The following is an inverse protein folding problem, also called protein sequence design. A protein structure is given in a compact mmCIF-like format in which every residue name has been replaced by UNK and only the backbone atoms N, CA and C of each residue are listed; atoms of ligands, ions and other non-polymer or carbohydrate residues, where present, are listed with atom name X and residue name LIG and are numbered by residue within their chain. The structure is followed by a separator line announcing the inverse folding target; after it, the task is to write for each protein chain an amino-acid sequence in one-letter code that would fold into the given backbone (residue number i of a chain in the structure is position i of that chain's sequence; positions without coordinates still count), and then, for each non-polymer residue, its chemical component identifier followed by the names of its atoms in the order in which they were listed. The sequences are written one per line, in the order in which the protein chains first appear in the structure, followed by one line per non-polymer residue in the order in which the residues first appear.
data_IF_525644755281
#
_entry.id   IF_525644755281
#
_cell.length_a   1.000
_cell.length_b   1.000
_cell.length_c   1.000
_cell.angle_alpha   90.00
_cell.angle_beta   90.00
_cell.angle_gamma   90.00
#
_symmetry.space_group_name_H-M   'P 1'
#
loop_
_entity.id
_entity.type
_entity.pdbx_description
1 polymer ?
#
# COMPACT_ATOMS: atom_id res chain seq x y z
N UNK A 1 9.19 5.78 -3.68
CA UNK A 1 7.99 6.18 -4.29
C UNK A 1 7.97 5.60 -6.05
N UNK A 2 9.08 5.05 -6.52
CA UNK A 2 9.01 4.57 -7.88
C UNK A 2 8.61 3.28 -7.62
N UNK A 3 8.49 2.78 -6.65
CA UNK A 3 7.73 0.83 -6.44
C UNK A 3 6.75 1.33 -6.48
N UNK A 4 5.84 2.42 -5.52
CA UNK A 4 4.57 1.78 -5.61
C UNK A 4 3.87 2.32 -7.10
N UNK A 5 4.06 3.31 -7.77
CA UNK A 5 3.70 2.98 -9.49
C UNK A 5 3.89 1.81 -9.99
N UNK A 6 4.80 1.14 -9.95
CA UNK A 6 5.36 -0.08 -10.91
C UNK A 6 4.08 -1.05 -10.48
N UNK A 7 3.42 -0.77 -9.04
CA UNK A 7 1.91 -1.86 -8.80
C UNK A 7 0.86 -1.42 -9.07
N UNK A 8 0.72 0.35 -8.75
CA UNK A 8 -0.16 1.08 -9.05
C UNK A 8 -1.25 0.30 -9.36
N UNK A 9 -1.60 -0.09 -10.46
CA UNK A 9 -2.76 -0.72 -11.52
C UNK A 9 -3.19 -2.14 -11.30
N UNK A 10 -2.27 -2.80 -10.97
CA UNK A 10 -2.19 -3.90 -10.23
C UNK A 10 -3.18 -4.42 -8.76
N UNK A 11 -2.84 -2.98 -7.98
CA UNK A 11 -3.42 -2.79 -6.63
C UNK A 11 -4.76 -2.71 -6.87
N UNK A 12 -5.01 -1.64 -7.62
CA UNK A 12 -6.17 -1.20 -7.95
C UNK A 12 -6.87 -2.59 -8.81
N UNK A 13 -6.61 -3.09 -9.21
CA UNK A 13 -7.33 -4.07 -9.84
C UNK A 13 -7.78 -6.02 -9.19
N UNK A 14 -6.42 -5.81 -8.85
CA UNK A 14 -6.13 -7.52 -7.70
C UNK A 14 -6.03 -6.94 -5.99
N UNK A 15 -6.26 -6.10 -5.25
CA UNK A 15 -6.48 -5.59 -3.92
C UNK A 15 -7.79 -5.29 -3.59
N UNK A 16 -8.28 -5.53 -2.34
CA UNK A 16 -9.41 -5.12 -1.67
C UNK A 16 -8.53 -4.10 -0.05
N UNK A 17 -8.25 -3.08 -0.54
CA UNK A 17 -8.06 -2.38 0.72
C UNK A 17 -9.23 -1.54 1.33
N UNK A 18 -10.10 -2.30 2.02
CA UNK A 18 -11.06 -2.24 2.61
C UNK A 18 -10.91 -1.87 4.08
N UNK A 19 -11.92 -1.74 4.92
CA UNK A 19 -12.08 -0.87 6.51
C UNK A 19 -10.82 -1.73 6.99
N UNK A 20 -10.28 -2.66 7.04
CA UNK A 20 -9.70 -3.48 7.98
C UNK A 20 -7.97 -2.85 7.85
N UNK A 21 -7.76 -2.89 6.35
CA UNK A 21 -6.88 -2.57 5.89
C UNK A 21 -6.56 -0.81 6.57
N UNK A 22 -7.39 -0.16 5.89
CA UNK A 22 -7.49 1.55 6.22
C UNK A 22 -6.95 1.83 7.79
N UNK A 23 -8.02 1.02 8.69
CA UNK A 23 -7.96 0.91 9.89
C UNK A 23 -6.55 0.79 10.41
N UNK A 24 -5.66 -0.45 9.65
CA UNK A 24 -4.57 -0.31 9.95
C UNK A 24 -3.21 0.60 9.60
N UNK A 25 -3.62 1.11 8.18
CA UNK A 25 -2.44 1.93 7.85
C UNK A 25 -2.69 3.92 8.97
N UNK A 26 -3.66 3.61 9.32
CA UNK A 26 -3.85 5.01 10.01
C UNK A 26 -3.46 4.38 11.39
N UNK A 27 -3.65 3.23 12.09
CA UNK A 27 -2.93 2.93 13.52
C UNK A 27 -1.93 3.01 13.53
N UNK A 28 -0.87 3.03 12.16
CA UNK A 28 0.23 2.95 11.69
C UNK A 28 1.00 4.28 11.49
N UNK A 29 -0.03 5.49 11.49
CA UNK A 29 0.26 6.84 11.33
C UNK A 29 0.68 7.30 9.81
N UNK A 30 0.22 6.29 8.83
CA UNK A 30 0.47 6.30 7.36
C UNK A 30 -0.49 7.28 6.71
N UNK A 31 -1.62 6.91 7.02
CA UNK A 31 -3.01 7.76 6.98
C UNK A 31 -3.49 7.98 8.03
N UNK A 32 -4.22 9.21 7.49
CA UNK A 32 -4.89 9.78 9.21
C UNK A 32 -6.24 9.65 9.31
N UNK A 33 -7.34 9.66 10.02
CA UNK A 33 -8.74 10.04 9.94
C UNK A 33 -9.27 10.83 8.90
N UNK A 34 -8.94 11.74 8.88
CA UNK A 34 -9.34 12.82 7.61
C UNK A 34 -9.03 12.03 6.02
N UNK A 35 -7.91 11.28 6.31
CA UNK A 35 -8.04 10.89 4.69
C UNK A 35 -8.95 9.61 4.66
N UNK A 36 -9.57 9.22 5.94
CA UNK A 36 -10.20 8.39 5.79
C UNK A 36 -11.51 8.64 5.20
N UNK A 37 -12.41 9.71 5.53
CA UNK A 37 -13.52 10.80 5.20
C UNK A 37 -13.22 10.87 4.11
N UNK A 38 -12.29 11.05 3.49
CA UNK A 38 -11.81 11.47 1.37
C UNK A 38 -12.20 9.91 0.91
N UNK A 39 -11.48 9.31 1.45
CA UNK A 39 -11.78 7.48 0.94
C UNK A 39 -13.01 7.37 0.91
N UNK A 40 -13.73 7.53 1.97
CA UNK A 40 -14.81 7.10 2.04
C UNK A 40 -16.10 7.73 1.39
N UNK A 41 -15.80 8.37 0.83
CA UNK A 41 -16.87 9.35 -0.30
C UNK A 41 -16.72 8.85 -1.46
N UNK A 42 -15.59 7.91 -1.98
CA UNK A 42 -15.97 7.06 -3.17
C UNK A 42 -16.67 5.95 -2.93
N UNK A 43 -18.05 5.86 -4.14
CA UNK A 43 -18.30 4.70 -3.78
C UNK A 43 -18.18 3.38 -4.30
N UNK A 44 -17.31 3.62 -5.09
CA UNK A 44 -16.25 2.15 -5.97
C UNK A 44 -15.14 2.16 -5.52
N UNK A 45 -14.83 0.50 -4.84
CA UNK A 45 -13.97 -0.11 -4.65
C UNK A 45 -12.43 0.20 -5.74
N UNK A 46 -12.58 0.37 -6.75
CA UNK A 46 -11.82 0.74 -7.65
C UNK A 46 -10.88 2.17 -6.80
N UNK A 47 -11.78 3.28 -7.26
CA UNK A 47 -11.61 4.80 -6.74
C UNK A 47 -11.00 4.65 -5.43
N UNK A 48 -11.77 3.81 -4.45
CA UNK A 48 -10.94 3.90 -3.16
C UNK A 48 -9.54 3.42 -3.09
N UNK A 49 -9.67 2.45 -3.76
CA UNK A 49 -8.20 2.08 -3.80
C UNK A 49 -6.95 2.95 -4.47
N UNK A 50 -7.63 3.88 -5.60
CA UNK A 50 -6.69 4.45 -6.16
C UNK A 50 -6.41 5.85 -5.10
N UNK A 51 -7.72 6.63 -4.59
CA UNK A 51 -7.31 7.22 -3.71
C UNK A 51 -6.30 6.86 -2.93
N UNK A 52 -6.61 5.85 -2.25
CA UNK A 52 -5.55 5.23 -0.64
C UNK A 52 -3.95 5.10 -1.63
N UNK A 53 -3.77 5.01 -2.68
CA UNK A 53 -2.45 4.77 -3.48
C UNK A 53 -2.15 6.00 -3.35
N UNK A 54 -2.63 7.18 -3.86
CA UNK A 54 -2.63 8.29 -4.29
C UNK A 54 -1.74 9.04 -3.34
N UNK A 55 -2.35 8.69 -1.73
CA UNK A 55 -1.93 9.12 -0.43
C UNK A 55 -0.86 8.32 -0.35
N UNK A 56 -0.26 7.37 -0.47
CA UNK A 56 0.54 6.69 -0.04
C UNK A 56 2.09 7.30 -0.49
N UNK A 57 1.84 7.30 -1.99
CA UNK A 57 2.77 8.11 -2.96
C UNK A 57 3.17 9.32 -2.44
N UNK A 58 2.37 10.42 -2.24
CA UNK A 58 2.71 11.17 -1.34
C UNK A 58 3.20 11.19 0.33
N UNK A 59 3.43 10.16 0.69
CA UNK A 59 3.87 10.11 1.95
C UNK A 59 5.42 9.40 2.01
N UNK A 60 6.01 9.53 3.17
CA UNK A 60 7.49 9.27 3.16
C UNK A 60 7.62 7.50 2.71
N UNK A 61 9.12 7.46 2.50
CA UNK A 61 9.63 6.32 1.53
C UNK A 61 9.14 4.92 2.41
N UNK A 62 8.97 5.15 3.63
CA UNK A 62 8.38 3.47 4.49
C UNK A 62 6.89 3.49 4.06
N UNK A 63 6.10 4.39 3.86
CA UNK A 63 4.62 4.08 3.49
C UNK A 63 4.70 2.95 2.31
N UNK A 64 5.16 2.64 1.77
CA UNK A 64 5.70 1.53 1.33
C UNK A 64 6.14 0.09 1.32
N UNK A 65 6.43 -0.15 2.99
CA UNK A 65 6.84 -0.85 3.51
C UNK A 65 5.50 -1.56 4.06
N UNK A 66 4.83 -0.41 4.94
CA UNK A 66 4.09 -0.33 5.73
C UNK A 66 2.32 -0.84 5.17
N UNK A 67 2.83 -0.53 3.83
CA UNK A 67 1.25 -0.96 2.82
C UNK A 67 1.74 -2.88 2.82
N UNK A 68 2.94 -3.27 2.55
CA UNK A 68 3.15 -4.82 2.34
C UNK A 68 2.86 -5.23 3.38
N UNK A 69 3.27 -4.74 4.76
CA UNK A 69 3.04 -5.41 6.06
C UNK A 69 1.43 -5.61 6.35
N UNK A 70 0.46 -5.01 5.64
CA UNK A 70 -1.22 -4.32 6.26
C UNK A 70 -1.38 -5.43 5.25
N UNK A 71 -1.15 -5.63 3.81
CA UNK A 71 -1.39 -6.34 3.10
C UNK A 71 -1.08 -7.99 3.28
N UNK A 72 0.38 -8.14 3.90
CA UNK A 72 0.20 -9.35 4.68
C UNK A 72 -0.44 -9.78 5.44
N UNK A 73 -1.06 -8.89 6.49
CA UNK A 73 -1.95 -9.21 7.34
C UNK A 73 -3.22 -9.33 7.35
N UNK A 74 -3.94 -8.33 6.37
CA UNK A 74 -5.00 -8.93 6.15
C UNK A 74 -5.22 -9.49 5.05
N UNK A 75 -4.28 -10.71 4.54
CA UNK A 75 -4.54 -11.59 3.04
C UNK A 75 -5.53 -10.45 2.05
N UNK A 76 -5.55 -9.46 1.95
CA UNK A 76 -6.64 -8.76 1.34
C UNK A 76 -5.78 -8.86 -0.38
N UNK A 77 -4.67 -9.18 -0.78
CA UNK A 77 -4.16 -9.18 -1.83
C UNK A 77 -3.58 -10.46 -2.14
N UNK A 78 -3.51 -11.07 -3.71
CA UNK A 78 -2.82 -11.96 -3.60
C UNK A 78 -1.46 -12.63 -3.37
N UNK A 79 -1.01 -13.55 -3.02
CA UNK A 79 0.18 -14.28 -2.63
C UNK A 79 0.68 -13.66 -3.76
N UNK A 80 0.97 -14.21 -5.35
CA UNK A 80 1.87 -13.61 -5.95
C UNK A 80 2.19 -12.16 -6.45
N UNK A 81 0.93 -11.34 -5.79
CA UNK A 81 1.20 -9.78 -5.70
C UNK A 81 1.96 -9.05 -4.89
N UNK A 82 1.85 -10.18 -3.58
CA UNK A 82 2.82 -10.08 -2.39
C UNK A 82 4.59 -10.50 -2.57
N UNK A 83 4.42 -11.48 -3.06
CA UNK A 83 5.47 -11.80 -3.55
C UNK A 83 6.76 -10.96 -4.28
N UNK A 84 5.86 -10.54 -5.52
CA UNK A 84 6.52 -9.64 -6.49
C UNK A 84 6.78 -8.41 -5.89
N UNK A 85 6.36 -7.87 -4.94
CA UNK A 85 6.32 -6.85 -3.99
C UNK A 85 7.37 -7.04 -3.16
N UNK A 86 7.61 -8.05 -2.42
CA UNK A 86 8.79 -8.31 -1.27
C UNK A 86 10.08 -8.39 -2.25
N UNK A 87 10.39 -8.80 -3.76
CA UNK A 87 11.33 -9.27 -4.44
C UNK A 87 11.98 -7.84 -4.65
N UNK A 88 11.09 -6.97 -5.04
CA UNK A 88 11.15 -5.08 -5.18
C UNK A 88 12.06 -4.74 -3.81
N UNK A 89 11.13 -4.97 -2.42
CA UNK A 89 11.66 -4.50 -1.55
C UNK A 89 13.51 -5.03 -0.67
N UNK A 90 13.78 -6.59 -1.49
CA UNK A 90 15.01 -6.97 -1.12
C UNK A 90 16.04 -6.73 -2.01
N UNK A 91 15.92 -6.40 -2.70
CA UNK A 91 16.64 -5.82 -4.03
C UNK A 91 17.17 -4.13 -3.73
N UNK A 92 16.99 -3.91 -2.76
CA UNK A 92 17.57 -2.25 -2.33
C UNK A 92 17.88 -2.78 -0.93
N UNK A 93 17.95 -3.59 -0.09
CA UNK A 93 18.76 -3.95 0.89
C UNK A 93 19.92 -4.42 1.11
N UNK A 94 20.41 -5.19 -0.62
CA UNK A 94 21.53 -5.49 -0.66
C UNK A 94 22.68 -4.82 -1.14
N UNK A 95 22.25 -3.33 -1.30
CA UNK A 95 23.31 -2.42 -1.97
C UNK A 95 23.56 -1.44 -0.60
N UNK A 96 22.97 -1.43 0.73
CA UNK A 96 23.47 -0.87 1.35
C UNK A 96 24.25 -1.54 2.60
N UNK A 97 24.46 -3.29 2.68
CA UNK A 97 25.10 -3.34 3.39
C UNK A 97 26.47 -3.96 2.81
N UNK A 98 27.41 -3.31 2.61
CA UNK A 98 28.43 -3.78 1.65
C UNK A 98 29.21 -2.64 1.57
N UNK A 99 28.97 -1.34 2.16
CA UNK A 99 30.21 -0.39 2.23
C UNK A 99 30.69 -0.51 3.57
#
# INVERSE_FOLDING_TARGET
HQRLYNFYDKIIQDTVLDKDVLDLLISRCILRIEDREEIEQYPRLSDRNKCILDLLIQRPEDSYRVLLEVLKETSSCSEDLLECMESQQLSHYEADSNS
#
